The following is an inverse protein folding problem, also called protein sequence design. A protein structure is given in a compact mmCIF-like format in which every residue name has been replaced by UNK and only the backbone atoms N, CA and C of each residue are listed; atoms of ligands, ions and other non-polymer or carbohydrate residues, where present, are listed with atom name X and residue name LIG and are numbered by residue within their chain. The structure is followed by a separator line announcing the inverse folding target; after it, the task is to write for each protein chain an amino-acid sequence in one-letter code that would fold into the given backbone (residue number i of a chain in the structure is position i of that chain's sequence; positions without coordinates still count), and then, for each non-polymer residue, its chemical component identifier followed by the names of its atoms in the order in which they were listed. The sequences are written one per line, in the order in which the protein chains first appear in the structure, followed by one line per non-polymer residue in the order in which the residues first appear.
data_IF_700292637817
#
_entry.id   IF_700292637817
#
_cell.length_a   1.000
_cell.length_b   1.000
_cell.length_c   1.000
_cell.angle_alpha   90.00
_cell.angle_beta   90.00
_cell.angle_gamma   90.00
#
_symmetry.space_group_name_H-M   'P 1'
#
loop_
_entity.id
_entity.type
_entity.pdbx_description
1 polymer ?
#
# COMPACT_ATOMS: atom_id res chain seq x y z
N UNK A 1 -37.58 -31.17 52.58
CA UNK A 1 -37.73 -32.94 52.57
C UNK A 1 -36.41 -32.84 51.99
N UNK A 2 -35.49 -33.16 52.33
CA UNK A 2 -34.49 -34.68 52.48
C UNK A 2 -34.07 -35.31 51.51
N UNK A 3 -32.89 -35.53 51.43
CA UNK A 3 -31.85 -36.36 51.68
C UNK A 3 -32.11 -37.94 50.68
N UNK A 4 -31.47 -38.33 50.23
CA UNK A 4 -31.33 -39.82 50.75
C UNK A 4 -29.90 -40.54 49.28
N UNK A 5 -28.61 -40.85 50.71
CA UNK A 5 -27.36 -41.50 50.22
C UNK A 5 -28.28 -43.00 50.30
N UNK A 6 -27.50 -43.61 49.21
CA UNK A 6 -27.04 -44.79 49.53
C UNK A 6 -26.26 -45.30 48.12
N UNK A 7 -24.39 -45.68 48.61
CA UNK A 7 -24.71 -46.83 49.74
C UNK A 7 -24.93 -48.51 49.05
N UNK A 8 -23.40 -48.38 48.36
CA UNK A 8 -23.31 -49.49 48.09
C UNK A 8 -21.67 -50.43 48.17
N UNK A 9 -21.47 -51.34 49.42
CA UNK A 9 -20.37 -51.74 49.58
C UNK A 9 -20.18 -53.29 48.66
N UNK A 10 -19.00 -53.92 48.34
CA UNK A 10 -18.00 -54.61 48.87
C UNK A 10 -17.27 -55.46 48.27
N UNK A 11 -16.19 -55.76 48.66
CA UNK A 11 -15.73 -57.01 48.89
C UNK A 11 -14.44 -56.96 47.49
N UNK A 12 -13.19 -56.90 47.87
CA UNK A 12 -12.17 -57.48 47.54
C UNK A 12 -12.03 -59.05 46.81
N UNK A 13 -11.20 -59.20 45.54
CA UNK A 13 -10.32 -60.01 45.12
C UNK A 13 -9.33 -59.57 44.78
N UNK A 14 -7.99 -59.89 45.15
CA UNK A 14 -6.86 -58.95 44.59
C UNK A 14 -6.40 -60.68 43.31
N UNK A 15 -5.49 -60.13 41.86
CA UNK A 15 -4.48 -60.82 41.71
C UNK A 15 -3.72 -60.14 40.94
N UNK A 16 -2.72 -59.76 41.36
CA UNK A 16 -1.14 -59.90 40.42
C UNK A 16 -0.94 -59.68 39.20
N UNK A 17 -0.49 -58.60 38.36
CA UNK A 17 0.59 -58.66 37.38
C UNK A 17 0.59 -57.64 36.29
N UNK A 18 1.42 -56.98 35.81
CA UNK A 18 2.36 -57.28 35.10
C UNK A 18 2.63 -55.65 34.53
N UNK A 19 3.32 -54.61 35.27
CA UNK A 19 4.11 -53.82 34.41
C UNK A 19 4.92 -53.70 33.18
N UNK A 20 3.95 -52.95 32.06
CA UNK A 20 4.99 -52.78 31.15
C UNK A 20 5.40 -51.81 31.05
N UNK A 21 7.14 -51.58 31.61
CA UNK A 21 7.64 -50.14 30.99
C UNK A 21 7.75 -50.38 29.42
N UNK A 22 7.43 -49.29 28.42
CA UNK A 22 7.95 -48.90 27.32
C UNK A 22 8.35 -47.55 27.51
N UNK A 23 9.95 -48.00 27.18
CA UNK A 23 10.89 -46.94 26.79
C UNK A 23 10.53 -46.07 25.64
N UNK A 24 10.21 -45.08 25.42
CA UNK A 24 10.23 -44.51 24.44
C UNK A 24 10.92 -42.99 23.68
N UNK A 25 12.01 -43.69 23.01
CA UNK A 25 13.13 -43.08 22.33
C UNK A 25 12.44 -41.93 21.70
N UNK A 26 12.50 -40.64 22.51
CA UNK A 26 12.10 -39.13 21.12
C UNK A 26 13.05 -38.97 20.69
N UNK A 27 13.45 -38.85 19.36
CA UNK A 27 14.14 -38.40 18.90
C UNK A 27 13.89 -36.79 18.48
N UNK A 28 14.77 -36.13 18.94
CA UNK A 28 15.08 -34.86 18.71
C UNK A 28 15.13 -34.43 17.74
N UNK A 29 14.58 -34.18 16.55
CA UNK A 29 15.20 -33.18 15.02
C UNK A 29 15.15 -31.79 15.31
N UNK A 30 16.14 -31.55 14.63
CA UNK A 30 16.34 -29.49 14.95
C UNK A 30 15.43 -28.97 13.94
N UNK A 31 14.37 -28.70 14.51
CA UNK A 31 13.55 -27.72 14.16
C UNK A 31 14.91 -26.47 13.42
N UNK A 32 14.86 -27.04 11.84
CA UNK A 32 15.43 -25.37 11.06
C UNK A 32 14.80 -24.29 11.24
N UNK A 33 14.82 -23.45 12.01
CA UNK A 33 14.29 -22.05 12.50
C UNK A 33 14.42 -21.66 10.77
N UNK A 34 13.88 -21.43 9.77
CA UNK A 34 13.85 -20.98 8.20
C UNK A 34 13.57 -19.65 8.61
N UNK A 35 14.61 -18.48 8.36
CA UNK A 35 14.69 -17.21 8.47
C UNK A 35 13.95 -16.98 7.54
N UNK A 36 12.76 -16.65 7.48
CA UNK A 36 11.66 -16.00 7.21
C UNK A 36 12.17 -14.63 6.66
N UNK A 37 12.73 -14.36 5.50
CA UNK A 37 13.04 -12.89 4.78
C UNK A 37 11.74 -12.63 5.19
N UNK A 38 11.51 -10.82 5.96
CA UNK A 38 10.43 -10.39 5.92
C UNK A 38 10.08 -10.00 4.80
N UNK A 39 8.07 -10.97 5.09
CA UNK A 39 7.24 -10.68 3.98
C UNK A 39 7.39 -8.72 3.55
N UNK A 40 7.55 -8.80 2.31
CA UNK A 40 7.74 -7.37 1.28
C UNK A 40 6.49 -6.92 1.56
N UNK A 41 5.81 -5.86 2.36
CA UNK A 41 4.59 -4.98 2.65
C UNK A 41 4.18 -4.80 1.06
N UNK A 42 3.26 -5.49 0.75
CA UNK A 42 3.17 -4.88 -0.82
C UNK A 42 2.34 -3.75 -1.02
N UNK A 43 2.56 -2.31 -0.50
CA UNK A 43 2.43 -1.26 -0.28
C UNK A 43 2.65 -0.97 0.68
N UNK A 44 3.07 0.56 0.89
CA UNK A 44 3.64 1.34 1.89
C UNK A 44 3.44 3.07 1.91
N UNK A 45 3.28 3.63 2.75
CA UNK A 45 2.90 5.17 2.49
C UNK A 45 4.58 5.62 2.75
N UNK A 46 4.85 6.11 2.14
CA UNK A 46 6.48 6.53 2.20
C UNK A 46 6.40 8.19 2.37
N UNK A 47 5.05 9.10 2.00
CA UNK A 47 5.06 10.36 2.71
C UNK A 47 3.91 10.84 2.37
N UNK A 48 3.57 12.13 2.76
CA UNK A 48 2.54 12.94 3.45
C UNK A 48 2.84 14.28 3.62
N UNK A 49 1.81 14.68 2.50
CA UNK A 49 1.88 16.42 2.41
C UNK A 49 0.73 16.66 2.45
N UNK A 50 0.68 18.08 3.61
CA UNK A 50 -0.58 18.68 3.81
C UNK A 50 -0.73 19.61 2.57
N UNK A 51 -2.04 20.26 2.13
CA UNK A 51 -2.01 20.40 1.30
C UNK A 51 -3.36 21.85 2.15
N UNK A 52 -2.96 23.05 1.46
CA UNK A 52 -3.23 24.08 2.13
C UNK A 52 -4.88 24.56 1.81
N UNK A 53 -5.23 24.08 0.64
CA UNK A 53 -6.63 24.08 0.16
C UNK A 53 -7.27 22.28 0.26
N UNK A 54 -8.26 22.07 0.80
CA UNK A 54 -8.78 20.92 0.45
C UNK A 54 -9.18 20.12 -1.15
N UNK A 55 -8.68 18.84 -1.87
CA UNK A 55 -8.77 18.63 -2.80
C UNK A 55 -9.82 18.59 -3.12
N UNK A 56 -9.82 18.55 -4.74
CA UNK A 56 -11.10 17.89 -5.97
C UNK A 56 -11.00 16.46 -6.05
N UNK A 57 -11.75 16.43 -7.22
CA UNK A 57 -12.05 15.31 -7.28
C UNK A 57 -10.37 14.49 -8.40
N UNK A 58 -10.38 15.15 -8.95
CA UNK A 58 -9.19 15.64 -9.68
C UNK A 58 -7.72 15.39 -9.55
N UNK A 59 -6.84 14.23 -9.98
CA UNK A 59 -5.49 14.91 -10.26
C UNK A 59 -4.89 14.19 -11.37
N UNK A 60 -3.66 14.82 -11.55
CA UNK A 60 -2.97 14.68 -12.96
C UNK A 60 -1.87 14.71 -13.24
N UNK A 61 -0.85 13.21 -13.29
CA UNK A 61 0.53 13.42 -13.41
C UNK A 61 1.00 13.87 -14.72
N UNK A 62 1.82 15.09 -14.89
CA UNK A 62 2.22 15.55 -15.65
C UNK A 62 4.44 14.98 -15.74
N UNK A 63 5.17 14.49 -17.12
CA UNK A 63 6.50 14.43 -16.63
C UNK A 63 6.86 15.64 -17.46
N UNK A 64 7.85 16.61 -16.97
CA UNK A 64 8.76 17.58 -17.71
C UNK A 64 10.18 16.93 -17.68
N UNK A 65 10.82 16.28 -18.91
CA UNK A 65 12.19 16.43 -18.15
C UNK A 65 12.21 14.70 -17.57
N UNK A 66 13.00 15.21 -16.66
CA UNK A 66 13.43 14.42 -15.59
C UNK A 66 12.91 14.51 -14.12
N UNK A 67 11.34 15.89 -14.32
CA UNK A 67 10.67 16.12 -13.50
C UNK A 67 9.11 15.78 -13.51
N UNK A 68 8.76 15.15 -12.23
CA UNK A 68 7.43 14.92 -12.25
C UNK A 68 6.39 16.25 -11.10
N UNK A 69 5.05 16.62 -11.84
CA UNK A 69 4.39 17.41 -11.13
C UNK A 69 2.85 17.08 -11.32
N UNK A 70 2.49 16.88 -9.85
CA UNK A 70 1.15 16.47 -10.02
C UNK A 70 0.67 17.71 -10.12
N UNK A 71 -0.94 17.59 -10.40
CA UNK A 71 -1.53 18.74 -10.21
C UNK A 71 -2.80 18.31 -10.01
N UNK A 72 -3.57 19.07 -8.43
CA UNK A 72 -4.45 18.10 -7.38
C UNK A 72 -5.72 19.29 -7.75
N UNK A 73 -6.44 19.08 -8.64
CA UNK A 73 -7.57 20.05 -8.49
C UNK A 73 -7.85 20.62 -6.89
N UNK A 74 -8.40 21.74 -6.95
CA UNK A 74 -8.86 22.38 -5.87
C UNK A 74 -10.26 22.10 -5.81
N UNK A 75 -10.74 21.84 -4.45
CA UNK A 75 -12.28 21.49 -4.10
C UNK A 75 -12.96 23.05 -4.33
N UNK A 76 -12.22 24.10 -4.50
CA UNK A 76 -13.18 25.56 -4.87
C UNK A 76 -13.56 24.94 -6.46
N UNK A 77 -12.76 24.45 -7.40
CA UNK A 77 -13.20 24.32 -8.60
C UNK A 77 -12.30 25.30 -9.11
N UNK A 78 -11.46 26.31 -8.15
CA UNK A 78 -10.65 27.18 -9.44
C UNK A 78 -9.41 26.65 -9.14
N UNK A 79 -8.86 25.92 -10.23
CA UNK A 79 -7.71 25.50 -10.49
C UNK A 79 -6.99 24.36 -9.54
N UNK A 80 -5.72 24.57 -9.47
CA UNK A 80 -4.66 23.61 -8.79
C UNK A 80 -3.82 23.56 -8.24
N UNK A 81 -3.54 22.69 -6.88
CA UNK A 81 -2.43 22.78 -6.22
C UNK A 81 -1.11 21.96 -7.51
N UNK A 82 -0.24 22.30 -7.36
CA UNK A 82 1.31 22.09 -8.27
C UNK A 82 1.67 21.32 -7.23
N UNK A 83 2.18 20.03 -7.37
CA UNK A 83 3.04 19.46 -6.65
C UNK A 83 4.46 18.68 -6.87
N UNK A 84 5.19 19.50 -6.82
CA UNK A 84 6.91 18.31 -7.28
C UNK A 84 6.88 17.54 -7.02
N UNK A 85 6.54 15.81 -7.57
CA UNK A 85 6.64 14.82 -7.10
C UNK A 85 8.12 13.89 -7.85
N UNK A 86 8.62 14.69 -7.60
CA UNK A 86 10.10 13.78 -8.58
C UNK A 86 10.96 12.86 -7.44
N UNK A 87 10.89 13.34 -6.25
CA UNK A 87 11.37 12.76 -4.99
C UNK A 87 9.93 12.51 -4.19
N UNK A 88 9.61 11.43 -3.99
CA UNK A 88 8.17 10.92 -3.92
C UNK A 88 8.55 10.69 -2.31
N UNK A 89 9.96 10.08 -1.41
CA UNK A 89 10.17 10.92 -0.06
C UNK A 89 9.63 12.26 0.25
N UNK A 90 10.20 12.85 -0.53
CA UNK A 90 10.27 14.15 0.09
C UNK A 90 9.31 15.19 -0.96
N UNK A 91 8.08 15.21 -1.27
CA UNK A 91 7.33 15.98 -2.27
C UNK A 91 7.31 17.51 -1.68
N UNK A 92 7.17 18.35 -2.66
CA UNK A 92 6.83 19.85 -2.13
C UNK A 92 5.96 20.68 -3.12
N UNK A 93 5.61 21.52 -2.53
CA UNK A 93 4.50 22.38 -3.34
C UNK A 93 5.33 23.27 -4.28
N UNK A 94 5.09 23.35 -5.20
CA UNK A 94 5.30 24.31 -6.67
C UNK A 94 5.00 25.60 -6.29
N UNK A 95 5.85 26.84 -5.66
CA UNK A 95 5.65 28.54 -5.81
C UNK A 95 4.38 28.86 -5.79
N UNK A 96 3.56 29.52 -5.19
CA UNK A 96 2.01 29.97 -5.27
C UNK A 96 1.69 30.81 -6.03
N UNK A 97 2.49 31.39 -7.16
CA UNK A 97 2.50 32.25 -8.64
C UNK A 97 2.27 31.59 -10.01
N UNK A 98 1.68 30.37 -9.95
CA UNK A 98 1.18 29.79 -11.02
C UNK A 98 -0.20 28.73 -10.98
N UNK A 99 -1.06 29.41 -9.43
CA UNK A 99 -2.44 28.42 -9.72
C UNK A 99 -3.32 29.56 -10.40
N UNK A 100 -3.28 28.92 -11.33
CA UNK A 100 -4.79 29.78 -12.25
C UNK A 100 -5.63 29.39 -11.23
N UNK A 101 -6.50 30.55 -10.90
CA UNK A 101 -7.75 30.74 -11.09
C UNK A 101 -9.02 30.61 -11.59
N UNK A 102 -8.85 29.71 -12.81
CA UNK A 102 -9.84 29.30 -13.55
C UNK A 102 -10.84 28.43 -13.32
N UNK A 103 -11.83 28.43 -13.85
CA UNK A 103 -12.68 27.33 -13.20
C UNK A 103 -12.11 26.14 -13.80
N UNK A 104 -12.46 25.14 -13.06
CA UNK A 104 -11.72 23.73 -13.49
C UNK A 104 -12.15 22.57 -12.70
N UNK A 105 -13.58 22.75 -12.74
CA UNK A 105 -14.75 21.72 -12.44
C UNK A 105 -14.89 20.57 -12.93
N UNK A 106 -14.80 19.98 -13.70
CA UNK A 106 -14.65 18.66 -14.23
C UNK A 106 -13.38 18.08 -14.72
N UNK A 107 -13.50 16.91 -15.79
CA UNK A 107 -12.35 16.05 -15.49
C UNK A 107 -11.16 16.98 -16.47
N UNK A 108 -9.76 16.47 -15.90
CA UNK A 108 -8.89 16.92 -15.93
C UNK A 108 -8.12 15.75 -17.12
N UNK A 109 -7.38 16.12 -18.27
CA UNK A 109 -6.50 15.53 -18.80
C UNK A 109 -5.54 16.16 -19.64
N UNK A 110 -3.89 15.28 -20.11
CA UNK A 110 -3.12 16.07 -20.65
C UNK A 110 -3.45 14.73 -22.05
N UNK A 111 -3.18 16.09 -22.92
CA UNK A 111 -3.15 15.46 -24.60
C UNK A 111 -1.93 15.81 -24.94
N UNK A 112 -1.05 16.59 -24.44
CA UNK A 112 0.56 16.32 -24.82
C UNK A 112 1.60 16.40 -23.78
N UNK A 113 2.96 16.40 -23.98
CA UNK A 113 3.65 16.83 -22.32
C UNK A 113 3.37 18.33 -21.94
N UNK A 114 3.23 19.43 -22.82
CA UNK A 114 2.87 20.22 -22.27
C UNK A 114 1.25 20.97 -22.15
N UNK A 115 0.47 19.99 -22.53
CA UNK A 115 -1.31 20.64 -22.96
C UNK A 115 -1.81 19.84 -21.95
N UNK A 116 -2.79 20.07 -21.11
CA UNK A 116 -3.99 19.84 -20.61
C UNK A 116 -5.08 20.41 -21.03
N UNK A 117 -6.07 19.63 -20.94
CA UNK A 117 -7.73 19.58 -20.91
C UNK A 117 -8.13 19.70 -19.38
N UNK A 118 -8.97 21.03 -19.58
CA UNK A 118 -9.42 21.07 -17.91
C UNK A 118 -10.97 21.31 -18.48
N UNK A 119 -11.65 20.33 -17.90
CA UNK A 119 -13.41 21.11 -18.19
C UNK A 119 -14.23 22.09 -17.02
N UNK A 120 -14.80 22.58 -17.88
CA UNK A 120 -15.70 23.48 -16.84
C UNK A 120 -16.84 23.47 -17.28
N UNK A 121 -17.85 23.76 -16.05
CA UNK A 121 -19.08 24.25 -16.07
C UNK A 121 -19.22 25.21 -16.89
N UNK A 122 -20.16 25.28 -17.54
CA UNK A 122 -21.40 26.04 -18.20
C UNK A 122 -21.95 27.02 -17.00
N UNK A 123 -21.70 28.34 -16.82
CA UNK A 123 -22.52 29.54 -15.94
C UNK A 123 -23.91 29.09 -16.27
N UNK A 124 -24.51 29.21 -16.75
CA UNK A 124 -25.51 29.06 -17.41
C UNK A 124 -26.43 27.61 -17.71
N UNK A 125 -25.83 26.67 -17.18
CA UNK A 125 -26.33 25.26 -17.64
C UNK A 125 -27.12 24.97 -16.36
N UNK A 126 -28.43 25.72 -16.24
CA UNK A 126 -29.34 24.91 -15.08
C UNK A 126 -29.62 23.35 -15.19
N UNK A 127 -28.03 22.61 -15.41
CA UNK A 127 -28.31 21.41 -14.67
C UNK A 127 -27.83 20.79 -13.57
N UNK A 128 -28.92 20.07 -12.79
CA UNK A 128 -29.56 19.36 -11.59
C UNK A 128 -28.07 19.62 -11.43
N UNK A 129 -28.45 20.40 -9.32
CA UNK A 129 -27.14 20.86 -8.53
C UNK A 129 -26.86 19.27 -8.44
N UNK A 130 -26.01 18.64 -9.20
CA UNK A 130 -25.45 17.42 -8.46
C UNK A 130 -24.14 18.01 -7.67
N UNK A 131 -24.68 17.56 -5.97
CA UNK A 131 -23.77 18.22 -5.13
C UNK A 131 -22.15 18.83 -5.65
N UNK A 132 -21.90 19.65 -5.20
CA UNK A 132 -20.80 20.23 -5.60
C UNK A 132 -19.89 19.06 -4.20
N UNK A 133 -19.77 18.41 -3.90
CA UNK A 133 -19.07 16.78 -3.39
C UNK A 133 -19.08 16.15 -4.12
N UNK A 134 -17.66 16.02 -4.87
CA UNK A 134 -17.10 14.39 -5.57
C UNK A 134 -17.27 13.84 -3.92
N UNK A 135 -17.94 12.28 -4.29
CA UNK A 135 -18.45 12.03 -3.22
C UNK A 135 -16.98 10.91 -2.45
N UNK A 136 -16.54 11.70 -1.16
CA UNK A 136 -15.46 10.89 -0.51
C UNK A 136 -15.71 10.28 0.17
N UNK A 137 -14.72 8.90 -0.31
CA UNK A 137 -14.53 7.56 -0.29
C UNK A 137 -13.60 7.01 0.97
N UNK A 138 -14.07 6.12 1.25
CA UNK A 138 -12.65 5.45 2.04
C UNK A 138 -12.53 4.24 1.80
N UNK A 139 -10.81 4.17 1.43
CA UNK A 139 -10.44 3.82 0.74
C UNK A 139 -9.26 3.04 1.82
N UNK A 140 -9.24 1.33 1.58
CA UNK A 140 -8.43 0.63 2.11
C UNK A 140 -7.42 0.10 1.32
N UNK A 141 -6.23 -0.26 2.00
CA UNK A 141 -5.13 -0.90 1.03
C UNK A 141 -4.86 -1.89 1.88
N UNK A 142 -4.95 -2.91 0.94
CA UNK A 142 -5.02 -4.23 1.30
C UNK A 142 -3.82 -4.86 0.87
N UNK A 143 -3.22 -6.35 1.74
CA UNK A 143 -1.92 -6.94 1.02
C UNK A 143 -3.19 -8.23 0.73
N UNK A 144 -3.20 -8.73 -0.08
CA UNK A 144 -3.86 -9.60 -1.10
C UNK A 144 -2.59 -10.87 -1.02
N UNK A 145 -1.75 -10.77 -0.56
CA UNK A 145 -0.60 -12.03 -0.61
C UNK A 145 -0.97 -13.75 -0.45
N UNK A 146 -1.96 -13.31 0.78
CA UNK A 146 -2.97 -14.81 0.76
C UNK A 146 -4.15 -14.63 0.62
N UNK A 147 -4.76 -15.03 -0.54
CA UNK A 147 -5.75 -14.85 -1.64
C UNK A 147 -6.89 -15.68 -0.56
N UNK A 148 -6.58 -16.68 0.29
CA UNK A 148 -7.62 -16.87 1.25
C UNK A 148 -7.79 -16.03 2.60
N UNK A 149 -7.01 -14.98 2.69
CA UNK A 149 -6.59 -14.22 4.16
C UNK A 149 -6.56 -12.88 3.59
N UNK A 150 -7.16 -12.59 3.33
CA UNK A 150 -6.46 -10.77 3.21
C UNK A 150 -6.85 -9.48 4.05
N UNK A 151 -5.37 -8.99 4.05
CA UNK A 151 -5.11 -8.35 5.41
C UNK A 151 -5.37 -6.52 5.00
N UNK A 152 -6.03 -5.63 5.78
CA UNK A 152 -6.03 -4.21 5.68
C UNK A 152 -4.54 -4.18 6.53
N UNK A 153 -3.74 -3.25 5.29
CA UNK A 153 -3.14 -2.71 5.76
C UNK A 153 -2.79 -0.83 6.28
N UNK A 154 -4.21 -0.57 5.43
CA UNK A 154 -3.90 1.01 5.48
C UNK A 154 -5.74 1.28 5.53
N UNK A 155 -5.95 2.50 6.28
CA UNK A 155 -7.50 2.63 5.89
C UNK A 155 -7.43 4.52 5.78
N UNK A 156 -7.21 4.67 4.97
CA UNK A 156 -7.92 6.11 4.87
C UNK A 156 -9.33 6.65 4.35
N UNK A 157 -9.62 7.70 5.15
CA UNK A 157 -10.82 8.16 5.18
C UNK A 157 -10.98 9.48 4.31
N UNK A 158 -12.47 9.99 3.78
CA UNK A 158 -12.78 11.22 2.87
C UNK A 158 -12.02 11.26 1.66
N UNK A 159 -11.51 10.35 0.78
CA UNK A 159 -10.75 10.17 -0.20
C UNK A 159 -11.47 10.81 -0.99
N UNK A 160 -10.65 12.07 -2.10
CA UNK A 160 -11.44 12.45 -2.82
C UNK A 160 -11.06 12.23 -3.79
N UNK A 161 -9.57 11.93 -4.43
CA UNK A 161 -9.01 11.43 -5.55
C UNK A 161 -7.94 10.23 -5.34
N UNK A 162 -7.76 9.42 -6.33
CA UNK A 162 -6.60 8.34 -6.69
C UNK A 162 -6.07 8.49 -8.19
N UNK A 163 -4.80 8.77 -8.34
CA UNK A 163 -3.82 8.28 -9.34
C UNK A 163 -2.98 7.45 -9.11
N UNK A 164 -2.81 6.58 -9.95
CA UNK A 164 -1.79 5.61 -10.10
C UNK A 164 -0.79 5.58 -11.18
N UNK A 165 0.70 5.49 -10.85
CA UNK A 165 2.00 5.60 -12.26
C UNK A 165 3.11 4.61 -11.41
N UNK A 166 1.82 3.60 -12.74
CA UNK A 166 2.73 2.38 -12.17
C UNK A 166 3.88 2.46 -13.39
N UNK A 167 4.70 3.19 -13.77
CA UNK A 167 5.75 3.58 -13.75
C UNK A 167 6.85 3.79 -12.77
N UNK A 168 6.64 4.63 -11.80
CA UNK A 168 7.06 4.45 -10.88
C UNK A 168 7.01 3.79 -9.58
N UNK A 169 5.93 2.96 -9.49
CA UNK A 169 5.49 1.83 -8.78
C UNK A 169 4.91 2.71 -7.82
N UNK A 170 3.96 4.05 -7.59
CA UNK A 170 3.88 4.91 -7.07
C UNK A 170 1.89 4.96 -6.73
N UNK A 171 1.32 5.13 -5.84
CA UNK A 171 -0.25 5.74 -5.94
C UNK A 171 -0.29 6.82 -5.02
N UNK A 172 -0.91 8.07 -5.68
CA UNK A 172 -1.01 9.20 -5.36
C UNK A 172 -2.55 8.98 -4.32
N UNK A 173 -2.91 9.48 -3.43
CA UNK A 173 -3.90 9.62 -2.90
C UNK A 173 -4.72 11.03 -2.19
N UNK A 174 -5.58 11.53 -2.45
CA UNK A 174 -5.58 13.20 -2.03
C UNK A 174 -7.11 12.98 -0.91
N UNK A 175 -7.20 13.67 -0.07
CA UNK A 175 -8.11 13.37 1.07
C UNK A 175 -7.76 15.20 2.00
N UNK A 176 -9.08 15.27 2.97
CA UNK A 176 -8.78 16.84 3.70
C UNK A 176 -7.56 16.58 4.56
N UNK A 177 -6.75 15.94 4.51
CA UNK A 177 -5.46 15.95 5.25
C UNK A 177 -4.27 15.98 4.80
N UNK A 178 -4.23 15.91 3.04
CA UNK A 178 -3.59 16.33 2.25
C UNK A 178 -2.70 15.18 1.40
N UNK A 179 -1.99 15.15 0.78
CA UNK A 179 -1.65 14.14 -0.43
C UNK A 179 -0.58 13.22 0.31
N UNK A 180 -1.02 11.94 0.01
CA UNK A 180 -0.26 10.98 0.48
C UNK A 180 0.51 10.26 -0.79
N UNK A 181 1.45 10.07 -1.00
CA UNK A 181 2.46 8.82 -1.49
C UNK A 181 2.62 7.87 -1.03
N UNK A 182 1.94 6.53 -1.87
CA UNK A 182 2.31 5.06 -1.34
C UNK A 182 3.26 4.79 -2.57
N UNK A 183 4.42 4.02 -2.00
CA UNK A 183 4.79 2.92 -2.91
C UNK A 183 4.20 1.49 -2.64
N UNK A 184 4.78 0.67 -4.05
CA UNK A 184 4.31 -0.27 -4.19
C UNK A 184 5.44 -1.40 -4.81
N UNK A 185 5.64 -2.60 -4.58
CA UNK A 185 7.05 -3.18 -4.90
C UNK A 185 6.08 -3.71 -6.49
N UNK A 186 6.78 -3.84 -7.42
CA UNK A 186 6.54 -4.16 -8.49
C UNK A 186 7.06 -5.33 -8.86
N UNK A 187 6.50 -7.07 -8.87
CA UNK A 187 6.77 -7.99 -8.77
C UNK A 187 7.76 -8.02 -10.41
N UNK A 188 8.90 -8.45 -10.24
CA UNK A 188 9.79 -8.14 -11.59
C UNK A 188 11.09 -6.82 -11.69
N UNK A 189 10.88 -5.60 -10.58
CA UNK A 189 11.58 -4.81 -10.74
C UNK A 189 12.82 -5.08 -9.18
N UNK A 190 12.56 -6.04 -8.36
CA UNK A 190 14.29 -6.11 -7.81
C UNK A 190 15.12 -5.54 -7.97
N UNK A 191 15.75 -4.55 -7.96
CA UNK A 191 17.24 -4.42 -8.57
C UNK A 191 17.62 -5.72 -8.95
N UNK A 192 18.29 -5.84 -9.65
CA UNK A 192 19.27 -6.69 -9.85
C UNK A 192 20.24 -7.08 -8.71
N UNK A 193 20.41 -8.33 -7.94
CA UNK A 193 21.61 -8.18 -6.89
C UNK A 193 22.28 -7.73 -7.57
N UNK A 194 23.13 -7.04 -7.18
CA UNK A 194 25.11 -6.42 -7.48
C UNK A 194 25.44 -7.82 -7.05
N UNK A 195 25.60 -8.32 -8.07
CA UNK A 195 26.98 -9.50 -8.04
C UNK A 195 27.88 -8.97 -7.06
N UNK A 196 28.40 -9.65 -6.60
CA UNK A 196 29.98 -9.37 -5.71
C UNK A 196 30.94 -9.69 -6.36
N UNK A 197 32.15 -8.93 -5.96
CA UNK A 197 33.21 -8.37 -7.10
C UNK A 197 33.99 -10.12 -7.33
N UNK A 198 34.42 -10.10 -8.61
CA UNK A 198 35.03 -12.07 -8.37
C UNK A 198 35.82 -11.73 -7.47
N UNK A 199 36.42 -12.45 -7.07
CA UNK A 199 37.74 -13.46 -6.06
C UNK A 199 38.25 -14.25 -6.75
N UNK A 200 39.46 -14.13 -6.18
CA UNK A 200 40.60 -15.47 -6.89
C UNK A 200 39.99 -16.58 -7.37
N UNK A 201 39.16 -17.53 -5.62
CA UNK A 201 38.62 -18.19 -5.86
C UNK A 201 37.43 -18.59 -6.60
N UNK A 202 36.59 -17.40 -6.99
CA UNK A 202 35.86 -17.56 -8.31
C UNK A 202 36.36 -17.87 -9.60
N UNK A 203 37.81 -17.81 -10.20
CA UNK A 203 38.34 -18.32 -11.11
C UNK A 203 38.57 -19.82 -11.25
N UNK A 204 38.27 -20.25 -9.90
CA UNK A 204 38.78 -21.89 -10.02
C UNK A 204 37.42 -23.00 -10.34
N UNK A 205 35.76 -21.72 -10.55
CA UNK A 205 35.17 -22.47 -10.16
C UNK A 205 34.77 -23.10 -11.77
N UNK A 206 34.63 -24.15 -11.54
CA UNK A 206 34.16 -25.09 -13.01
C UNK A 206 32.76 -24.87 -13.95
N UNK A 207 32.07 -23.88 -13.20
CA UNK A 207 31.06 -23.02 -14.01
C UNK A 207 31.09 -21.56 -13.96
N UNK A 208 30.36 -20.49 -14.34
CA UNK A 208 30.62 -19.23 -14.27
C UNK A 208 30.31 -18.89 -13.39
N UNK A 209 31.21 -17.86 -12.33
CA UNK A 209 30.84 -17.83 -11.30
C UNK A 209 29.82 -16.21 -11.30
N UNK A 210 28.99 -16.20 -10.49
CA UNK A 210 27.78 -15.05 -10.22
C UNK A 210 28.32 -14.40 -9.23
N UNK A 211 29.23 -13.46 -10.13
CA UNK A 211 29.71 -12.75 -9.77
C UNK A 211 29.88 -11.44 -11.03
N UNK A 212 30.57 -9.90 -10.80
CA UNK A 212 30.53 -9.44 -11.46
C UNK A 212 32.29 -8.37 -11.56
#
# INVERSE_FOLDING_TARGET
MNNIRQGFAWSYLGRVGMIFSAAAVVVSAPSMVAKTKPAEVPAKVIAHLPLQEAPGGEMLLQSKGDKHFLYVQKASKQGFTVVDVTKPELPSLVNRGASSNDATAGKLEMVSPDVGLAEVRDKNSKGVIRSTDNPTETVKILDLSDPAHPKVLQTFTSVTSILQDPGRGLIYLANNEGLWILNHSRPGLTPAKKKRPCGSEDALASMPPDCQ
#
